data_IF_867762509300
#
_entry.id   IF_867762509300
#
_cell.length_a   1.000
_cell.length_b   1.000
_cell.length_c   1.000
_cell.angle_alpha   90.00
_cell.angle_beta   90.00
_cell.angle_gamma   90.00
#
_symmetry.space_group_name_H-M   'P 1'
#
loop_
_entity.id
_entity.type
_entity.pdbx_description
1 polymer ?
#
# COMPACT_ATOMS: atom_id res chain seq x y z
N UNK A 1 36.48 10.25 4.18
CA UNK A 1 35.71 10.12 4.19
C UNK A 1 35.01 8.83 4.38
N UNK A 2 34.41 8.94 5.60
CA UNK A 2 33.76 7.32 5.91
C UNK A 2 32.66 7.05 5.46
N UNK A 3 33.13 5.69 4.80
CA UNK A 3 32.44 4.49 4.50
C UNK A 3 30.69 4.65 5.03
N UNK A 4 30.63 4.35 6.52
CA UNK A 4 29.47 4.70 7.09
C UNK A 4 28.35 5.65 6.32
N UNK A 5 28.89 7.10 6.39
CA UNK A 5 28.09 8.14 6.08
C UNK A 5 27.42 7.97 4.49
N UNK A 6 28.31 7.24 3.69
CA UNK A 6 27.73 6.69 2.27
C UNK A 6 26.98 6.22 2.45
N UNK A 7 26.40 5.06 3.26
CA UNK A 7 25.35 4.09 3.74
C UNK A 7 24.25 4.44 3.61
N UNK A 8 24.10 5.39 4.87
CA UNK A 8 23.12 6.02 5.62
C UNK A 8 22.72 7.64 4.58
N UNK A 9 23.51 7.96 3.48
CA UNK A 9 22.94 9.24 2.69
C UNK A 9 21.97 7.84 1.47
N UNK A 10 22.69 6.60 0.96
CA UNK A 10 22.03 6.02 -0.03
C UNK A 10 20.95 5.47 0.61
N UNK A 11 20.88 4.94 1.88
CA UNK A 11 19.42 3.98 2.29
C UNK A 11 18.17 5.72 2.82
N UNK A 12 18.90 6.42 3.07
CA UNK A 12 17.91 7.78 3.12
C UNK A 12 17.36 8.13 1.72
N UNK A 13 18.10 8.35 0.63
CA UNK A 13 17.93 8.40 -0.84
C UNK A 13 16.57 7.33 -1.58
N UNK A 14 16.80 6.02 -0.98
CA UNK A 14 16.42 5.14 -1.32
C UNK A 14 14.88 4.87 -0.60
N UNK A 15 15.08 5.47 0.96
CA UNK A 15 13.93 5.58 1.53
C UNK A 15 12.92 6.88 0.79
N UNK A 16 13.63 7.99 0.40
CA UNK A 16 12.98 9.14 -0.42
C UNK A 16 12.10 9.09 -1.74
N UNK A 17 13.12 8.15 -2.29
CA UNK A 17 12.56 7.70 -3.50
C UNK A 17 11.51 7.26 -3.64
N UNK A 18 11.09 6.18 -2.84
CA UNK A 18 10.24 5.26 -3.12
C UNK A 18 8.87 5.98 -2.35
N UNK A 19 9.05 7.16 -1.34
CA UNK A 19 8.15 8.15 -0.78
C UNK A 19 7.83 8.86 -1.54
N UNK A 20 8.15 9.11 -2.89
CA UNK A 20 7.60 10.82 -3.70
C UNK A 20 6.58 9.77 -4.84
N UNK A 21 5.83 9.56 -4.07
CA UNK A 21 4.33 9.01 -4.48
C UNK A 21 3.54 9.90 -4.31
N UNK A 22 3.51 10.93 -3.59
CA UNK A 22 3.03 11.88 -2.82
C UNK A 22 2.21 13.14 -3.87
N UNK A 23 1.31 12.01 -4.96
CA UNK A 23 0.99 13.45 -6.05
C UNK A 23 -0.78 12.34 -6.25
N UNK A 24 -1.47 12.64 -5.33
CA UNK A 24 -2.66 12.07 -5.15
C UNK A 24 -3.62 13.59 -5.04
N UNK A 25 -3.37 14.50 -5.15
CA UNK A 25 -4.53 15.73 -5.29
C UNK A 25 -5.19 15.51 -6.50
N UNK A 26 -6.34 15.32 -6.70
CA UNK A 26 -7.20 15.05 -7.72
C UNK A 26 -8.38 14.53 -7.53
N UNK A 27 -9.58 15.71 -7.80
CA UNK A 27 -11.07 15.38 -8.40
C UNK A 27 -11.71 14.14 -7.93
N UNK A 28 -13.06 14.64 -7.20
CA UNK A 28 -14.55 13.84 -7.06
C UNK A 28 -14.62 12.69 -7.91
N UNK A 29 -14.37 12.54 -9.18
CA UNK A 29 -14.54 11.81 -10.23
C UNK A 29 -13.98 10.40 -9.72
N UNK A 30 -12.63 10.57 -9.53
CA UNK A 30 -11.43 9.39 -9.63
C UNK A 30 -12.03 8.69 -8.31
N UNK A 31 -12.26 9.26 -7.22
CA UNK A 31 -13.18 9.33 -5.57
C UNK A 31 -14.46 7.41 -5.80
N UNK A 32 -15.33 8.36 -6.90
CA UNK A 32 -16.38 7.11 -7.20
C UNK A 32 -16.37 5.71 -8.09
N UNK A 33 -14.79 6.02 -9.19
CA UNK A 33 -14.29 5.13 -9.46
C UNK A 33 -13.62 4.01 -9.08
N UNK A 34 -12.70 4.70 -7.81
CA UNK A 34 -12.12 4.01 -6.80
C UNK A 34 -13.08 3.15 -5.82
N UNK A 35 -13.98 3.79 -5.59
CA UNK A 35 -14.86 3.07 -4.62
C UNK A 35 -15.77 1.89 -4.98
N UNK A 36 -16.13 1.47 -6.09
CA UNK A 36 -16.55 0.35 -6.93
C UNK A 36 -15.47 -0.50 -7.39
N UNK A 37 -14.18 0.07 -7.41
CA UNK A 37 -12.61 -1.10 -7.59
C UNK A 37 -12.65 -1.09 -6.37
N UNK A 38 -12.38 -0.29 -5.07
CA UNK A 38 -12.15 -1.16 -4.28
C UNK A 38 -13.17 -1.84 -3.14
N UNK A 39 -14.54 -2.06 -4.14
CA UNK A 39 -15.24 -3.06 -3.76
C UNK A 39 -15.34 -3.88 -4.00
N UNK A 40 -15.09 -4.35 -5.31
CA UNK A 40 -14.24 -5.10 -6.05
C UNK A 40 -13.26 -6.17 -5.28
N UNK A 41 -12.38 -5.14 -5.48
CA UNK A 41 -10.66 -6.23 -4.40
C UNK A 41 -11.28 -6.20 -3.12
N UNK A 42 -12.18 -6.12 -2.80
CA UNK A 42 -12.70 -5.81 -1.16
C UNK A 42 -13.12 -7.38 -1.11
N UNK A 43 -14.16 -7.82 -1.77
CA UNK A 43 -14.98 -8.91 -2.40
C UNK A 43 -13.72 -9.86 -2.35
N UNK A 44 -12.91 -9.74 -3.23
CA UNK A 44 -11.76 -10.31 -3.90
C UNK A 44 -10.92 -10.84 -2.35
N UNK A 45 -10.66 -9.76 -1.77
CA UNK A 45 -9.93 -10.34 -0.34
C UNK A 45 -10.54 -11.29 0.26
N UNK A 46 -11.80 -10.71 0.84
CA UNK A 46 -12.31 -12.07 1.37
C UNK A 46 -13.16 -13.38 0.90
N UNK A 47 -12.76 -13.46 -0.10
CA UNK A 47 -12.76 -14.46 -1.09
C UNK A 47 -11.48 -15.33 -0.41
N UNK A 48 -10.36 -14.46 -0.31
CA UNK A 48 -9.17 -15.36 0.01
C UNK A 48 -9.35 -15.80 1.72
N UNK A 49 -9.62 -14.58 2.23
CA UNK A 49 -9.23 -14.82 3.50
C UNK A 49 -10.62 -13.99 4.56
N UNK A 50 -10.51 -14.96 5.54
CA UNK A 50 -11.87 -14.55 6.58
C UNK A 50 -11.94 -12.88 6.66
N UNK A 51 -12.99 -11.78 6.88
CA UNK A 51 -12.76 -10.31 7.26
C UNK A 51 -11.84 -10.22 8.56
N UNK A 52 -11.98 -10.94 9.65
CA UNK A 52 -11.07 -10.31 10.32
C UNK A 52 -9.46 -10.22 9.93
N UNK A 53 -9.39 -11.75 9.45
CA UNK A 53 -8.07 -11.61 8.87
C UNK A 53 -6.95 -10.46 7.77
N UNK A 54 -8.56 -10.36 6.73
CA UNK A 54 -8.61 -9.36 5.75
C UNK A 54 -7.81 -7.57 6.62
N UNK A 55 -8.61 -7.61 7.24
CA UNK A 55 -8.61 -6.12 8.25
C UNK A 55 -7.28 -6.07 9.33
N UNK A 56 -6.74 -6.97 9.94
CA UNK A 56 -5.71 -7.06 10.44
C UNK A 56 -4.15 -7.20 9.24
N UNK A 57 -4.36 -7.66 8.21
CA UNK A 57 -3.28 -7.37 6.87
C UNK A 57 -3.43 -5.78 6.10
N UNK A 58 -4.71 -5.20 6.29
CA UNK A 58 -4.93 -4.27 6.00
C UNK A 58 -4.60 -3.07 6.79
N UNK A 59 -4.34 -3.49 8.18
CA UNK A 59 -3.70 -2.29 9.26
C UNK A 59 -2.57 -2.56 9.42
N UNK A 60 -1.89 -3.90 9.44
CA UNK A 60 -0.49 -4.15 8.85
C UNK A 60 0.30 -3.31 8.13
N UNK A 61 -0.57 -3.39 6.85
CA UNK A 61 0.33 -2.40 5.82
C UNK A 61 -0.17 -0.70 5.75
N UNK A 62 -0.79 -0.68 6.99
CA UNK A 62 -1.39 1.19 6.69
C UNK A 62 -0.05 1.30 7.96
N UNK A 63 0.19 0.62 8.21
CA UNK A 63 1.53 0.81 9.76
C UNK A 63 2.56 1.18 9.09
N UNK A 64 2.96 -0.13 7.81
CA UNK A 64 4.28 -0.11 7.36
C UNK A 64 4.42 0.93 6.43
N UNK A 65 3.19 1.05 5.34
CA UNK A 65 2.96 2.23 4.47
C UNK A 65 1.63 3.24 4.44
N UNK A 66 2.43 4.19 5.47
CA UNK A 66 1.44 5.35 5.96
C UNK A 66 0.65 6.06 4.73
N UNK A 67 -0.32 6.39 4.90
CA UNK A 67 -0.83 7.95 3.65
C UNK A 67 -0.84 7.49 2.40
N UNK A 68 -1.15 6.15 2.22
CA UNK A 68 -1.60 5.20 0.50
C UNK A 68 -3.47 5.41 0.47
N UNK A 69 -3.62 5.62 -0.32
CA UNK A 69 -5.29 4.91 -0.36
C UNK A 69 -5.47 3.55 -0.25
N UNK A 70 -6.87 3.50 0.08
CA UNK A 70 -7.30 2.01 0.54
C UNK A 70 -7.17 0.94 -0.48
N UNK A 71 -7.24 1.86 -1.72
CA UNK A 71 -7.26 0.73 -2.94
C UNK A 71 -5.78 0.49 -3.38
N UNK A 72 -4.97 1.06 -2.40
CA UNK A 72 -3.38 0.90 -2.46
C UNK A 72 -3.37 -0.38 -1.38
N UNK A 73 -3.85 -0.33 -0.81
CA UNK A 73 -3.70 -1.69 0.53
C UNK A 73 -4.37 -2.53 -0.13
N UNK A 74 -5.88 -2.58 -0.89
CA UNK A 74 -6.37 -3.87 -0.43
C UNK A 74 -5.56 -4.22 -1.88
N UNK A 75 -4.88 -3.73 -3.24
CA UNK A 75 -4.14 -4.37 -4.08
C UNK A 75 -2.79 -5.12 -3.27
N UNK A 76 -2.25 -4.10 -2.58
CA UNK A 76 -1.05 -4.76 -1.92
C UNK A 76 -1.22 -6.11 -1.37
N UNK A 77 -2.44 -6.28 -0.24
CA UNK A 77 -2.75 -7.15 0.60
C UNK A 77 -2.86 -8.35 -0.54
N UNK A 78 -3.48 -8.34 -1.57
CA UNK A 78 -4.39 -9.12 -2.37
C UNK A 78 -3.01 -10.07 -3.24
N UNK A 79 -1.90 -8.84 -3.65
CA UNK A 79 -0.91 -8.81 -4.24
C UNK A 79 0.06 -10.33 -3.11
N UNK A 80 0.29 -9.53 -1.91
CA UNK A 80 1.10 -10.54 -1.07
C UNK A 80 0.36 -12.00 -0.50
N UNK A 81 -0.64 -12.11 -0.91
CA UNK A 81 -1.63 -13.56 -0.08
C UNK A 81 -1.73 -14.44 -1.60
N UNK A 82 -1.16 -13.62 -2.83
CA UNK A 82 -1.04 -14.26 -4.19
C UNK A 82 0.11 -15.16 -4.35
N UNK A 83 1.33 -14.28 -3.69
CA UNK A 83 2.22 -14.51 -3.99
C UNK A 83 3.16 -15.74 -2.76
N UNK A 84 2.33 -15.60 -1.85
CA UNK A 84 2.67 -16.61 -0.59
C UNK A 84 2.25 -17.72 -0.58
N UNK A 85 1.75 -18.24 -1.93
CA UNK A 85 1.07 -19.10 -2.08
C UNK A 85 1.91 -20.09 -3.30
#
# INVERSE_FOLDING_TARGET
MSIPLILIIIAIILTLLINKQRLGGGNRYYSRRSDRGCKALRRKLLNLVHYDTADRLIDSAKRQHPGKSERWYLEKVIYDLQRGR
#
